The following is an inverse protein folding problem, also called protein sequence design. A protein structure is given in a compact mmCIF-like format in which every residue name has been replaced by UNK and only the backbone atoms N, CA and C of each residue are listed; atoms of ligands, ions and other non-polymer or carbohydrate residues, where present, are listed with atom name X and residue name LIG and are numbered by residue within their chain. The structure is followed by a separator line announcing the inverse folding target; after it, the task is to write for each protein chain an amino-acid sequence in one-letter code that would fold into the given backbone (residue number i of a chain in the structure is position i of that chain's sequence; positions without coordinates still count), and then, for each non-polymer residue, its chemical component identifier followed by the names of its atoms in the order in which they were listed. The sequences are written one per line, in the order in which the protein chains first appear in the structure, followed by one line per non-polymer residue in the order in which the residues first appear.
data_IF_904068090397
#
_entry.id   IF_904068090397
#
_cell.length_a   1.000
_cell.length_b   1.000
_cell.length_c   1.000
_cell.angle_alpha   90.00
_cell.angle_beta   90.00
_cell.angle_gamma   90.00
#
_symmetry.space_group_name_H-M   'P 1'
#
loop_
_entity.id
_entity.type
_entity.pdbx_description
1 polymer ?
#
# COMPACT_ATOMS: atom_id res chain seq x y z
N UNK A 1 22.28 3.36 -25.89
CA UNK A 1 21.81 3.64 -24.39
C UNK A 1 21.18 4.48 -24.07
N UNK A 2 19.85 4.34 -24.20
CA UNK A 2 18.85 5.60 -23.32
C UNK A 2 18.76 6.18 -22.79
N UNK A 3 19.86 7.02 -22.27
CA UNK A 3 19.40 7.59 -20.74
C UNK A 3 18.51 8.40 -20.69
N UNK A 4 17.21 7.86 -19.39
CA UNK A 4 16.18 9.16 -19.52
C UNK A 4 16.43 9.49 -18.17
N UNK A 5 16.43 10.84 -18.26
CA UNK A 5 16.07 12.26 -17.26
C UNK A 5 14.75 12.23 -16.75
N UNK A 6 15.42 11.91 -15.27
CA UNK A 6 14.26 12.00 -14.41
C UNK A 6 13.59 13.59 -13.84
N UNK A 7 12.94 13.55 -14.43
CA UNK A 7 12.40 15.25 -13.83
C UNK A 7 11.64 15.23 -12.83
N UNK A 8 10.48 14.03 -12.20
CA UNK A 8 9.74 14.23 -11.11
C UNK A 8 10.24 14.17 -9.75
N UNK A 9 9.79 14.89 -9.06
CA UNK A 9 9.75 14.91 -7.40
C UNK A 9 9.56 13.63 -7.53
N UNK A 10 11.05 12.81 -6.02
CA UNK A 10 10.72 11.87 -5.56
C UNK A 10 9.50 11.96 -4.34
N UNK A 11 9.03 11.06 -4.12
CA UNK A 11 7.93 10.45 -3.43
C UNK A 11 8.55 9.42 -2.39
N UNK A 12 8.85 9.86 -1.35
CA UNK A 12 9.60 9.22 -0.13
C UNK A 12 8.32 8.32 0.48
N UNK A 13 8.31 7.61 1.14
CA UNK A 13 7.38 6.39 2.05
C UNK A 13 8.43 5.80 2.87
N UNK A 14 8.18 6.35 4.36
CA UNK A 14 8.29 6.01 5.33
C UNK A 14 7.55 4.78 5.98
N UNK A 15 7.87 3.43 6.15
CA UNK A 15 7.20 2.26 6.28
C UNK A 15 7.51 1.87 7.40
N UNK A 16 6.26 1.71 8.20
CA UNK A 16 6.49 1.29 9.38
C UNK A 16 6.76 -0.40 9.82
N UNK A 17 6.76 -0.40 10.92
CA UNK A 17 6.84 -1.93 11.19
C UNK A 17 5.31 -2.88 11.07
N UNK A 18 6.00 -3.95 10.57
CA UNK A 18 4.29 -4.73 10.45
C UNK A 18 3.30 -4.70 11.98
N UNK A 19 2.10 -4.60 11.85
CA UNK A 19 0.87 -4.82 12.88
C UNK A 19 0.13 -5.92 13.01
N UNK A 20 0.45 -6.80 13.80
CA UNK A 20 0.20 -8.58 13.79
C UNK A 20 -1.74 -8.26 14.08
N UNK A 21 -2.55 -8.36 12.96
CA UNK A 21 -3.88 -8.55 13.24
C UNK A 21 -4.41 -9.59 13.99
N UNK A 22 -3.59 -10.76 14.32
CA UNK A 22 -4.24 -11.90 15.48
C UNK A 22 -5.14 -11.49 16.16
N UNK A 23 -3.97 -10.70 17.50
CA UNK A 23 -4.09 -10.21 18.26
C UNK A 23 -4.66 -8.78 18.96
N UNK A 24 -5.26 -8.26 17.64
CA UNK A 24 -6.13 -7.17 17.82
C UNK A 24 -7.12 -7.08 18.14
N UNK A 25 -8.12 -6.29 18.69
CA UNK A 25 -9.44 -6.25 19.35
C UNK A 25 -9.86 -5.29 18.14
N UNK A 26 -10.45 -5.41 17.17
CA UNK A 26 -10.84 -4.25 16.21
C UNK A 26 -11.87 -3.58 16.70
N UNK A 27 -12.51 -3.87 17.93
CA UNK A 27 -13.94 -2.79 18.19
C UNK A 27 -13.13 -1.59 19.56
N UNK A 28 -12.04 -2.37 19.40
CA UNK A 28 -11.53 -1.07 20.66
C UNK A 28 -10.22 -0.24 19.91
N UNK A 29 -10.38 0.86 21.11
CA UNK A 29 -8.80 1.58 21.22
C UNK A 29 -7.39 0.83 21.13
N UNK A 30 -7.06 0.31 20.40
CA UNK A 30 -6.01 -0.85 20.88
C UNK A 30 -4.56 -0.09 21.03
N UNK A 31 -3.90 -0.03 21.82
CA UNK A 31 -2.68 0.87 22.11
C UNK A 31 -2.05 0.86 20.78
N UNK A 32 -1.48 -0.01 19.96
CA UNK A 32 -0.90 -0.22 18.60
C UNK A 32 -1.48 0.83 17.62
N UNK A 33 -2.69 1.08 17.55
CA UNK A 33 -3.38 2.35 17.11
C UNK A 33 -3.34 3.09 17.36
N UNK A 34 -2.91 3.81 18.59
CA UNK A 34 -2.77 5.22 19.49
C UNK A 34 -1.15 5.76 18.91
N UNK A 35 -0.48 4.72 18.69
CA UNK A 35 1.21 4.64 18.10
C UNK A 35 1.07 5.24 16.52
N UNK A 36 -0.28 4.77 15.68
CA UNK A 36 0.01 5.18 14.21
C UNK A 36 -0.23 6.81 14.51
N UNK A 37 0.65 7.43 13.29
CA UNK A 37 0.46 8.78 13.82
C UNK A 37 -0.51 9.62 12.46
N UNK A 38 -0.70 10.51 13.03
CA UNK A 38 -1.85 11.25 12.04
C UNK A 38 -0.89 12.32 11.02
N UNK A 39 -0.52 11.20 9.82
CA UNK A 39 0.10 11.69 8.79
C UNK A 39 -0.78 11.26 7.63
N UNK A 40 -0.31 12.13 6.53
CA UNK A 40 -0.67 11.47 5.27
C UNK A 40 0.40 10.45 5.09
N UNK A 41 -0.30 9.24 3.80
CA UNK A 41 0.08 7.81 3.78
C UNK A 41 -0.58 7.20 3.17
N UNK A 42 -0.18 5.46 3.67
CA UNK A 42 -0.67 4.65 2.42
C UNK A 42 -0.86 3.64 3.76
N UNK A 43 -1.73 2.74 3.44
CA UNK A 43 -1.57 1.65 4.31
C UNK A 43 -2.15 -0.07 3.56
N UNK A 44 -1.80 -0.60 4.20
CA UNK A 44 -2.02 -1.97 3.62
C UNK A 44 -2.31 -3.33 4.38
N UNK A 45 -2.96 -3.98 4.07
CA UNK A 45 -3.60 -5.10 4.47
C UNK A 45 -3.16 -6.45 3.63
N UNK A 46 -2.43 -7.23 4.64
CA UNK A 46 -1.67 -8.33 4.31
C UNK A 46 -2.20 -9.51 4.80
N UNK A 47 -1.96 -10.73 4.09
CA UNK A 47 -1.77 -11.96 4.32
C UNK A 47 -0.05 -12.28 4.67
N UNK A 48 0.30 -13.39 5.57
CA UNK A 48 1.50 -13.36 5.22
C UNK A 48 1.55 -14.75 5.72
N UNK A 49 2.10 -15.94 4.52
CA UNK A 49 2.62 -17.38 4.86
C UNK A 49 3.68 -17.90 4.40
N UNK A 50 4.19 -18.21 5.49
CA UNK A 50 6.24 -18.46 4.99
C UNK A 50 6.65 -17.06 4.80
N UNK A 51 7.24 -17.13 3.63
CA UNK A 51 8.33 -15.60 3.56
C UNK A 51 7.27 -14.88 2.29
N UNK A 52 5.82 -15.78 1.72
CA UNK A 52 5.32 -14.68 1.07
C UNK A 52 4.42 -13.92 1.43
N UNK A 53 3.95 -12.41 1.02
CA UNK A 53 3.20 -11.58 1.44
C UNK A 53 1.93 -11.44 0.39
N UNK A 54 0.95 -11.85 0.93
CA UNK A 54 -0.30 -11.38 -0.51
C UNK A 54 -1.22 -10.44 0.03
N UNK A 55 -1.18 -8.99 -0.43
CA UNK A 55 -2.20 -8.02 -0.48
C UNK A 55 -3.55 -8.25 -0.79
N UNK A 56 -4.17 -7.80 0.16
CA UNK A 56 -5.73 -7.96 0.45
C UNK A 56 -6.40 -6.94 0.80
N UNK A 57 -5.67 -5.74 1.12
CA UNK A 57 -6.29 -4.16 0.75
C UNK A 57 -4.98 -2.76 0.81
N UNK A 58 -5.24 -1.87 0.44
CA UNK A 58 -4.18 -1.00 0.21
C UNK A 58 -5.38 0.41 0.05
N UNK A 59 -4.99 1.62 1.23
CA UNK A 59 -5.79 2.58 1.28
C UNK A 59 -5.05 3.68 1.29
N UNK A 60 -5.39 4.65 0.62
CA UNK A 60 -4.23 6.22 1.00
C UNK A 60 -5.05 7.09 2.15
N UNK A 61 -4.33 8.11 3.03
CA UNK A 61 -5.24 9.06 3.45
C UNK A 61 -4.40 10.28 3.58
N UNK A 62 -4.81 10.88 4.24
CA UNK A 62 -4.23 12.19 4.92
C UNK A 62 -4.56 12.08 6.32
N UNK A 63 -4.79 11.28 6.76
CA UNK A 63 -4.85 10.95 8.37
C UNK A 63 -4.87 9.47 8.54
N UNK A 64 -3.70 9.09 8.60
CA UNK A 64 -3.33 7.72 8.98
C UNK A 64 -3.93 6.77 10.11
N UNK A 65 -4.13 7.10 11.39
CA UNK A 65 -4.49 6.64 12.16
C UNK A 65 -5.86 6.78 11.93
N UNK A 66 -6.47 7.64 11.97
CA UNK A 66 -8.13 7.87 11.88
C UNK A 66 -8.57 7.17 10.68
N UNK A 67 -7.97 7.08 9.72
CA UNK A 67 -8.26 6.38 8.46
C UNK A 67 -8.27 4.34 8.88
N UNK A 68 -7.34 4.29 9.41
CA UNK A 68 -6.90 2.74 9.74
C UNK A 68 -7.51 2.51 10.58
N UNK A 69 -8.37 3.05 11.79
CA UNK A 69 -9.16 2.28 12.63
C UNK A 69 -10.72 2.95 12.35
N UNK A 70 -10.89 3.86 10.79
CA UNK A 70 -12.06 3.39 10.47
C UNK A 70 -11.94 1.87 9.67
N UNK A 71 -11.45 1.75 9.31
CA UNK A 71 -11.00 0.25 8.14
C UNK A 71 -10.82 -0.92 9.01
N UNK A 72 -10.21 -0.99 10.23
CA UNK A 72 -10.62 -1.91 11.17
C UNK A 72 -11.50 -2.03 11.48
N UNK A 73 -12.89 -0.65 11.67
CA UNK A 73 -14.15 -1.73 11.51
C UNK A 73 -15.05 -1.77 11.03
N UNK A 74 -14.34 -1.32 9.48
CA UNK A 74 -15.56 -1.94 8.60
C UNK A 74 -15.58 -3.18 7.66
N UNK A 75 -16.53 -4.04 8.83
CA UNK A 75 -17.15 -5.04 8.31
C UNK A 75 -16.59 -5.58 7.05
N UNK A 76 -16.78 -5.23 5.95
CA UNK A 76 -16.79 -6.11 4.78
C UNK A 76 -15.27 -6.07 4.87
N UNK A 77 -14.44 -4.99 4.68
CA UNK A 77 -13.07 -5.66 4.65
C UNK A 77 -12.61 -6.40 5.77
N UNK A 78 -12.73 -6.43 6.52
CA UNK A 78 -12.54 -7.54 8.16
C UNK A 78 -13.27 -8.86 7.85
N UNK A 79 -14.01 -9.00 7.35
CA UNK A 79 -14.81 -10.34 6.70
C UNK A 79 -13.83 -10.72 5.84
N UNK A 80 -13.20 -10.01 5.11
CA UNK A 80 -12.37 -9.96 3.29
C UNK A 80 -10.98 -10.32 4.18
N UNK A 81 -10.25 -9.86 5.35
CA UNK A 81 -9.45 -9.70 5.51
C UNK A 81 -9.38 -11.37 6.64
N UNK A 82 -9.94 -11.45 7.27
CA UNK A 82 -10.08 -13.13 7.90
C UNK A 82 -10.63 -14.26 7.44
N UNK A 83 -11.74 -13.97 6.39
CA UNK A 83 -12.04 -14.93 4.92
C UNK A 83 -10.58 -14.98 4.16
N UNK A 84 -9.39 -14.25 4.40
CA UNK A 84 -8.26 -14.58 3.61
C UNK A 84 -7.58 -15.80 3.86
N UNK A 85 -7.49 -16.72 2.83
CA UNK A 85 -6.39 -17.66 3.11
C UNK A 85 -5.79 -18.03 4.70
N UNK A 86 -5.12 -19.41 5.23
CA UNK A 86 -4.22 -19.47 6.19
C UNK A 86 -3.21 -18.77 6.24
N UNK A 87 -2.63 -17.66 7.34
CA UNK A 87 -1.58 -16.51 7.03
C UNK A 87 -1.69 -15.95 8.52
N UNK A 88 -0.84 -15.14 8.63
CA UNK A 88 -0.35 -14.54 9.73
C UNK A 88 -1.25 -13.08 9.08
N UNK A 89 -2.60 -12.09 9.59
CA UNK A 89 -3.08 -11.08 8.81
C UNK A 89 -2.10 -9.81 9.57
N UNK A 90 -1.46 -9.07 8.35
CA UNK A 90 -0.66 -8.20 8.94
C UNK A 90 -1.02 -6.61 8.55
N UNK A 91 -0.97 -5.32 9.52
CA UNK A 91 -0.98 -4.33 8.72
C UNK A 91 0.21 -3.56 8.76
N UNK A 92 0.81 -2.87 7.36
CA UNK A 92 1.70 -2.39 7.39
C UNK A 92 1.34 -0.79 6.90
N UNK A 93 1.69 0.24 7.50
CA UNK A 93 1.11 1.85 7.31
C UNK A 93 2.76 2.78 6.69
N UNK A 94 3.06 3.25 5.50
CA UNK A 94 4.20 4.26 5.26
C UNK A 94 3.21 5.31 5.18
N UNK A 95 4.06 6.72 6.11
CA UNK A 95 4.49 8.01 6.00
C UNK A 95 4.53 8.36 4.72
N UNK A 96 3.98 9.31 3.87
CA UNK A 96 4.46 10.29 2.35
C UNK A 96 4.78 11.22 3.17
N UNK A 97 6.39 11.76 2.70
CA UNK A 97 6.84 12.73 2.91
C UNK A 97 6.84 13.36 1.97
N UNK A 98 6.68 14.68 1.64
CA UNK A 98 6.42 15.38 0.71
C UNK A 98 6.87 17.10 1.12
N UNK A 99 7.52 17.39 -0.43
CA UNK A 99 7.82 19.43 0.20
C UNK A 99 6.22 19.97 0.24
N UNK A 100 6.12 21.14 0.86
CA UNK A 100 5.36 21.80 1.34
C UNK A 100 4.19 22.46 0.53
N UNK A 101 4.56 22.41 -1.17
CA UNK A 101 4.22 23.64 -2.26
C UNK A 101 3.37 21.79 -3.31
N UNK A 102 3.18 20.70 -2.71
CA UNK A 102 2.21 19.76 -3.38
C UNK A 102 1.41 19.76 -3.19
N UNK A 103 0.31 19.55 -3.94
CA UNK A 103 -1.14 18.72 -3.94
C UNK A 103 -1.10 17.26 -3.49
N UNK A 104 -1.39 17.18 -2.45
CA UNK A 104 -1.38 16.66 -1.25
C UNK A 104 -2.25 15.38 -1.90
N UNK A 105 -3.70 15.12 -2.02
CA UNK A 105 -4.51 14.16 -2.85
C UNK A 105 -3.96 13.34 -4.14
N UNK A 106 -3.68 14.40 -5.07
CA UNK A 106 -3.24 14.24 -6.49
C UNK A 106 -1.43 13.08 -6.11
N UNK A 107 -0.78 13.42 -5.00
CA UNK A 107 0.43 12.78 -4.17
C UNK A 107 0.00 11.52 -4.04
N UNK A 108 -0.92 11.04 -3.40
CA UNK A 108 -1.55 10.36 -2.63
C UNK A 108 -2.53 9.07 -3.60
N UNK A 109 -3.07 9.42 -4.67
CA UNK A 109 -3.68 9.01 -5.77
C UNK A 109 -2.99 8.35 -6.76
N UNK A 110 -1.34 9.16 -6.68
CA UNK A 110 -0.75 8.61 -7.67
C UNK A 110 0.18 7.58 -6.92
N UNK A 111 0.64 7.43 -5.81
CA UNK A 111 1.02 6.31 -4.69
C UNK A 111 0.10 5.34 -4.95
N UNK A 112 -1.04 5.03 -4.22
CA UNK A 112 -2.42 4.28 -4.52
C UNK A 112 -2.19 3.46 -5.29
N UNK A 113 -2.49 4.60 -6.66
CA UNK A 113 -2.82 4.00 -8.06
C UNK A 113 -1.69 2.93 -8.45
N UNK A 114 -0.61 3.26 -7.94
CA UNK A 114 0.85 2.28 -8.53
C UNK A 114 0.95 1.35 -7.29
N UNK A 115 0.40 1.20 -6.46
CA UNK A 115 0.71 0.30 -5.26
C UNK A 115 -0.62 -0.74 -5.26
N UNK A 116 -1.94 -0.34 -5.90
CA UNK A 116 -2.70 -1.48 -6.68
C UNK A 116 -2.42 -2.21 -7.96
N UNK A 117 -2.05 -0.92 -8.95
CA UNK A 117 -1.30 -1.45 -9.95
C UNK A 117 -0.58 -2.29 -10.07
N UNK A 118 0.55 -2.39 -9.19
CA UNK A 118 1.36 -3.67 -8.65
C UNK A 118 0.93 -4.83 -8.31
N UNK A 119 -0.07 -4.65 -7.18
CA UNK A 119 -0.52 -5.80 -6.87
C UNK A 119 -1.44 -6.92 -6.76
N UNK A 120 -2.26 -5.95 -8.69
CA UNK A 120 -2.45 -6.79 -9.50
C UNK A 120 -2.10 -7.43 -10.07
N UNK A 121 -0.76 -6.88 -10.81
CA UNK A 121 0.22 -7.52 -12.08
C UNK A 121 0.83 -8.64 -11.18
N UNK A 122 0.88 -8.50 -10.23
CA UNK A 122 1.71 -9.87 -9.08
C UNK A 122 0.80 -10.90 -9.23
N UNK A 123 -0.88 -10.80 -8.81
CA UNK A 123 -1.75 -11.29 -8.70
C UNK A 123 -2.22 -11.50 -7.71
N UNK A 124 -2.39 -10.38 -6.80
CA UNK A 124 -3.01 -10.65 -5.41
C UNK A 124 -4.06 -9.90 -5.43
N UNK A 125 -5.27 -10.97 -4.46
CA UNK A 125 -6.30 -11.13 -4.13
C UNK A 125 -7.06 -9.43 -3.62
N UNK A 126 -6.95 -8.60 -4.23
CA UNK A 126 -7.45 -7.23 -4.22
C UNK A 126 -8.89 -6.82 -3.51
N UNK A 127 -9.30 -6.34 -2.44
CA UNK A 127 -10.62 -6.25 -1.99
C UNK A 127 -11.37 -4.76 -2.71
N UNK A 128 -10.16 -3.95 -2.72
CA UNK A 128 -10.76 -3.09 -3.69
C UNK A 128 -10.89 -2.93 -5.15
N UNK A 129 -10.97 -3.88 -5.36
CA UNK A 129 -10.97 -4.57 -7.53
C UNK A 129 -12.02 -3.68 -8.26
N UNK A 130 -13.30 -3.19 -7.59
CA UNK A 130 -14.44 -2.78 -7.71
C UNK A 130 -14.14 -1.52 -8.00
N UNK A 131 -13.27 -0.61 -7.36
CA UNK A 131 -13.43 0.59 -7.87
C UNK A 131 -12.16 1.11 -8.65
N UNK A 132 -11.94 -0.01 -9.80
CA UNK A 132 -10.49 0.51 -10.50
C UNK A 132 -10.58 -0.09 -11.99
N UNK A 133 -12.22 0.51 -12.72
CA UNK A 133 -11.80 0.28 -14.17
C UNK A 133 -10.59 1.24 -14.65
N UNK A 134 -9.74 0.60 -14.47
CA UNK A 134 -8.34 1.03 -15.97
C UNK A 134 -8.18 1.12 -17.33
N UNK A 135 -7.63 1.50 -17.96
CA UNK A 135 -6.98 1.15 -19.18
C UNK A 135 -5.45 1.84 -19.24
N UNK A 136 -4.76 0.88 -18.82
CA UNK A 136 -3.74 0.82 -19.16
C UNK A 136 -2.27 -0.07 -20.52
N UNK A 137 -1.58 0.52 -20.71
CA UNK A 137 -0.68 0.04 -21.31
C UNK A 137 0.73 -1.05 -20.88
N UNK A 138 0.95 -1.92 -21.33
CA UNK A 138 1.90 -3.06 -20.37
C UNK A 138 3.48 -2.50 -20.28
N UNK A 139 4.51 -2.82 -19.55
CA UNK A 139 5.85 -2.48 -19.46
C UNK A 139 6.49 -3.88 -19.48
N UNK A 140 7.80 -4.17 -19.47
CA UNK A 140 8.46 -5.15 -19.44
C UNK A 140 10.00 -5.19 -19.05
N UNK A 141 10.64 -5.53 -18.03
CA UNK A 141 11.96 -5.62 -17.48
C UNK A 141 13.15 -6.48 -17.95
N UNK A 142 14.34 -6.74 -18.57
CA UNK A 142 15.37 -7.30 -18.88
C UNK A 142 16.86 -7.33 -17.94
N UNK A 143 17.08 -8.38 -17.36
CA UNK A 143 18.20 -8.85 -16.60
C UNK A 143 18.22 -9.89 -15.97
N UNK A 144 19.75 -10.66 -15.73
CA UNK A 144 19.39 -11.61 -15.28
C UNK A 144 19.75 -12.03 -13.27
N UNK A 145 20.03 -11.05 -12.58
CA UNK A 145 19.98 -11.87 -11.20
C UNK A 145 19.13 -10.51 -10.67
N UNK A 146 18.05 -10.64 -9.55
CA UNK A 146 17.62 -9.78 -8.95
C UNK A 146 16.12 -10.58 -8.14
N UNK A 147 16.47 -10.34 -6.67
CA UNK A 147 15.19 -10.91 -5.81
C UNK A 147 13.80 -10.53 -6.09
N UNK A 148 13.65 -11.32 -6.53
CA UNK A 148 11.82 -10.98 -7.51
C UNK A 148 11.07 -10.73 -6.54
N UNK A 149 10.93 -9.61 -6.14
CA UNK A 149 9.01 -8.57 -6.55
C UNK A 149 9.28 -7.18 -6.83
N UNK A 150 10.18 -6.63 -5.97
CA UNK A 150 10.61 -4.98 -6.25
C UNK A 150 12.06 -4.79 -6.39
N UNK A 151 12.50 -3.88 -7.64
CA UNK A 151 13.67 -3.58 -7.90
C UNK A 151 13.83 -2.26 -7.54
N UNK A 152 14.99 -1.66 -7.62
CA UNK A 152 15.22 -0.69 -6.51
C UNK A 152 14.97 0.99 -7.04
N UNK A 153 14.32 0.73 -8.43
CA UNK A 153 13.49 2.61 -8.53
C UNK A 153 13.16 2.16 -9.41
N UNK A 154 11.65 3.31 -9.51
CA UNK A 154 10.99 3.14 -9.98
C UNK A 154 10.15 5.03 -10.55
N UNK A 155 10.49 4.95 -12.23
CA UNK A 155 9.85 6.74 -12.40
C UNK A 155 8.62 6.59 -13.01
N UNK A 156 8.18 7.66 -12.52
CA UNK A 156 6.97 8.23 -13.61
C UNK A 156 6.88 8.82 -14.63
N UNK A 157 6.20 8.86 -15.98
CA UNK A 157 6.33 10.23 -17.12
C UNK A 157 5.56 11.13 -16.44
N UNK A 158 5.95 12.30 -16.93
CA UNK A 158 5.34 13.83 -16.58
C UNK A 158 4.08 13.85 -17.91
N UNK A 159 2.57 14.18 -17.55
CA UNK A 159 1.79 14.87 -18.22
C UNK A 159 1.81 16.01 -17.61
#
# INVERSE_FOLDING_TARGET
MISFEVTGTTINLHWSEFIDLNNIDYSKNHEVIKEIPEAYGIYIFWRQYGDKHECLYIGKTTKLRSRIRTQLNARGLIEHVKGAKRGKKILSYAELDMHANCYVDDYLDKVETFFISEALSQGHDLYNQQKTKFYGNPIISHGENYPNIFEDTMYMPNK
#
